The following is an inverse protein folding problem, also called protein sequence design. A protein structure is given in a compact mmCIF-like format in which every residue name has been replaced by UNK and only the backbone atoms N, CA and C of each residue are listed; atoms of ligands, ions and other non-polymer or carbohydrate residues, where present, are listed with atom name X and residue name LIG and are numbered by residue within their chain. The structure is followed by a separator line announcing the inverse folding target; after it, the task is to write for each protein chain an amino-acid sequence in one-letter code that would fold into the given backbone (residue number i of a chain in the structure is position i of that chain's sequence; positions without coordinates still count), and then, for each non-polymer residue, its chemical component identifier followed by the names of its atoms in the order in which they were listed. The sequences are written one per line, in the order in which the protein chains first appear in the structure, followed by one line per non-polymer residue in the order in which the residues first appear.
data_IF_630390764482
#
_entry.id   IF_630390764482
#
_cell.length_a   1.000
_cell.length_b   1.000
_cell.length_c   1.000
_cell.angle_alpha   90.00
_cell.angle_beta   90.00
_cell.angle_gamma   90.00
#
_symmetry.space_group_name_H-M   'P 1'
#
loop_
_entity.id
_entity.type
_entity.pdbx_description
1 polymer ?
#
# COMPACT_ATOMS: atom_id res chain seq x y z
N UNK A 1 -29.98 -11.31 5.12
CA UNK A 1 -29.29 -10.80 6.44
C UNK A 1 -29.07 -9.19 6.07
N UNK A 2 -29.53 -8.68 7.36
CA UNK A 2 -28.85 -7.18 7.56
C UNK A 2 -27.53 -6.83 7.74
N UNK A 3 -26.63 -6.26 6.91
CA UNK A 3 -25.06 -6.70 6.98
C UNK A 3 -24.98 -4.96 6.99
N UNK A 4 -23.90 -4.73 7.93
CA UNK A 4 -23.08 -3.56 8.41
C UNK A 4 -21.59 -3.68 7.38
N UNK A 5 -21.32 -2.56 6.79
CA UNK A 5 -19.89 -2.73 6.45
C UNK A 5 -19.05 -0.99 7.17
N UNK A 6 -18.21 -1.18 7.70
CA UNK A 6 -17.50 -0.31 8.02
C UNK A 6 -16.00 0.33 7.40
N UNK A 7 -16.51 1.20 6.95
CA UNK A 7 -15.48 1.48 5.75
C UNK A 7 -15.53 1.74 4.37
N UNK A 8 -15.29 2.69 3.86
CA UNK A 8 -15.24 3.02 2.21
C UNK A 8 -14.28 2.76 1.27
N UNK A 9 -12.87 2.30 2.10
CA UNK A 9 -12.02 1.82 1.13
C UNK A 9 -12.31 0.69 0.23
N UNK A 10 -10.90 0.67 -0.56
CA UNK A 10 -11.11 -0.54 -1.78
C UNK A 10 -12.02 -2.10 -1.06
N UNK A 11 -11.48 -2.00 -0.15
CA UNK A 11 -12.00 -3.45 0.57
C UNK A 11 -13.72 -3.48 0.72
N UNK A 12 -13.88 -2.65 1.91
CA UNK A 12 -15.18 -2.19 2.25
C UNK A 12 -16.59 -2.00 0.87
N UNK A 13 -15.82 -1.54 0.01
CA UNK A 13 -16.83 -0.54 -1.52
C UNK A 13 -16.82 -2.51 -2.30
N UNK A 14 -15.97 -3.07 -2.74
CA UNK A 14 -15.56 -4.46 -2.99
C UNK A 14 -16.94 -5.26 -2.17
N UNK A 15 -16.40 -5.26 -0.70
CA UNK A 15 -17.38 -6.42 -0.40
C UNK A 15 -19.02 -6.05 -0.19
N UNK A 16 -19.05 -4.82 -0.22
CA UNK A 16 -20.60 -3.94 -0.55
C UNK A 16 -21.25 -4.52 -1.96
N UNK A 17 -20.43 -4.38 -2.88
CA UNK A 17 -20.71 -4.19 -4.02
C UNK A 17 -20.81 -5.91 -4.58
N UNK A 18 -20.46 -6.67 -4.05
CA UNK A 18 -20.83 -8.36 -3.83
C UNK A 18 -21.65 -9.07 -3.02
N UNK A 19 -22.05 -8.14 -1.81
CA UNK A 19 -23.24 -8.79 -0.88
C UNK A 19 -24.41 -7.76 -1.34
N UNK A 20 -24.30 -7.09 -1.98
CA UNK A 20 -25.95 -6.03 -2.22
C UNK A 20 -26.39 -7.09 -3.07
N UNK A 21 -26.38 -7.95 -3.67
CA UNK A 21 -27.37 -8.92 -4.63
C UNK A 21 -27.93 -9.89 -3.87
N UNK A 22 -27.74 -10.09 -2.85
CA UNK A 22 -28.37 -11.51 -2.05
C UNK A 22 -28.65 -10.67 -0.27
N UNK A 23 -28.35 -9.57 -0.02
CA UNK A 23 -28.52 -9.08 1.16
C UNK A 23 -28.94 -7.40 1.62
N UNK A 24 -29.08 -6.87 2.52
CA UNK A 24 -29.67 -5.62 2.60
C UNK A 24 -28.54 -5.09 3.67
N UNK A 25 -27.95 -4.52 2.71
CA UNK A 25 -25.94 -3.94 2.90
C UNK A 25 -26.32 -2.47 3.60
N UNK A 26 -25.87 -1.87 4.48
CA UNK A 26 -25.52 -0.70 5.20
C UNK A 26 -24.09 -0.10 5.15
N UNK A 27 -23.61 0.58 4.33
CA UNK A 27 -21.91 0.95 4.66
C UNK A 27 -21.95 2.55 5.19
N UNK A 28 -21.15 2.44 6.19
CA UNK A 28 -20.54 3.41 7.10
C UNK A 28 -19.45 4.13 6.77
N UNK A 29 -19.26 5.24 6.54
CA UNK A 29 -18.15 5.96 6.53
C UNK A 29 -17.60 7.69 6.98
N UNK A 30 -16.54 7.37 7.67
CA UNK A 30 -16.10 8.59 8.41
C UNK A 30 -15.96 9.80 7.97
N UNK A 31 -15.18 9.97 6.83
CA UNK A 31 -15.51 10.91 5.68
C UNK A 31 -16.44 11.37 5.02
N UNK A 32 -16.37 12.16 4.68
CA UNK A 32 -17.53 12.91 3.71
C UNK A 32 -17.27 12.56 2.74
N UNK A 33 -16.14 12.03 1.73
CA UNK A 33 -16.44 11.11 0.39
C UNK A 33 -16.28 9.88 0.99
N UNK A 34 -16.31 8.54 0.00
CA UNK A 34 -16.17 7.67 -0.43
C UNK A 34 -14.77 7.42 -1.07
N UNK A 35 -13.99 6.15 -0.90
CA UNK A 35 -13.02 5.38 -1.61
C UNK A 35 -11.63 5.57 -0.41
N UNK A 36 -11.89 6.10 0.60
CA UNK A 36 -10.28 5.50 1.42
C UNK A 36 -8.97 6.66 0.73
N UNK A 37 -8.18 5.59 0.64
CA UNK A 37 -6.38 6.18 -0.11
C UNK A 37 -6.88 6.44 -1.56
N UNK A 38 -8.17 5.77 -2.19
CA UNK A 38 -8.65 6.10 -3.61
C UNK A 38 -9.40 7.42 -3.40
N UNK A 39 -8.45 8.95 -3.92
CA UNK A 39 -8.77 9.73 -3.58
C UNK A 39 -7.86 10.69 -4.48
N UNK A 40 -8.81 11.38 -5.91
CA UNK A 40 -8.41 11.84 -6.88
C UNK A 40 -9.58 13.70 -6.33
N UNK A 41 -8.28 14.30 -6.69
CA UNK A 41 -8.97 16.19 -6.14
C UNK A 41 -8.09 16.69 -8.21
N UNK A 42 -9.33 17.66 -7.67
CA UNK A 42 -9.46 18.21 -9.12
C UNK A 42 -8.42 19.70 -8.12
N UNK A 43 -7.41 19.68 -9.51
CA UNK A 43 -6.68 21.36 -9.61
C UNK A 43 -6.93 21.76 -10.77
N UNK A 44 -6.65 23.06 -10.49
CA UNK A 44 -6.77 23.86 -11.90
C UNK A 44 -5.62 24.61 -11.78
N UNK A 45 -4.80 24.35 -13.04
CA UNK A 45 -3.10 24.66 -13.79
C UNK A 45 -3.52 25.80 -15.16
N UNK A 46 -3.52 27.27 -14.48
CA UNK A 46 -3.68 27.92 -15.51
C UNK A 46 -5.01 28.32 -16.57
N UNK A 47 -6.29 27.85 -15.93
CA UNK A 47 -7.41 27.86 -15.85
C UNK A 47 -7.97 26.42 -17.04
N UNK A 48 -6.84 25.59 -16.81
CA UNK A 48 -7.51 23.71 -16.90
C UNK A 48 -7.43 23.20 -15.87
N UNK A 49 -8.48 21.88 -15.75
CA UNK A 49 -8.62 21.45 -14.58
C UNK A 49 -7.53 20.44 -14.80
N UNK A 50 -7.52 19.41 -13.65
CA UNK A 50 -6.50 18.12 -13.83
C UNK A 50 -7.25 17.31 -12.69
N UNK A 51 -7.48 15.94 -12.98
CA UNK A 51 -8.03 15.15 -11.86
C UNK A 51 -6.38 14.33 -11.75
N UNK A 52 -5.87 14.36 -10.00
CA UNK A 52 -4.71 13.75 -9.62
C UNK A 52 -5.25 13.22 -8.33
N UNK A 53 -4.82 12.16 -8.62
CA UNK A 53 -4.32 10.79 -7.45
C UNK A 53 -3.24 11.47 -6.69
N UNK A 54 -3.53 11.33 -5.39
CA UNK A 54 -2.65 11.76 -4.31
C UNK A 54 -2.94 10.50 -3.05
N UNK A 55 -3.77 9.02 -3.46
CA UNK A 55 -3.10 8.53 -2.46
C UNK A 55 -2.50 6.81 -4.04
N UNK A 56 -3.62 5.97 -3.90
CA UNK A 56 -3.62 5.16 -4.92
C UNK A 56 -3.35 5.36 -6.75
N UNK A 57 -2.42 5.28 -7.14
CA UNK A 57 -2.16 5.86 -8.63
C UNK A 57 -1.89 4.87 -9.33
N UNK A 58 -1.10 3.75 -9.23
CA UNK A 58 -0.81 3.31 -10.23
C UNK A 58 -0.71 1.11 -10.02
N UNK A 59 -1.01 0.41 -11.06
CA UNK A 59 -0.98 -0.81 -11.02
C UNK A 59 -0.48 -1.51 -11.75
N UNK A 60 -0.36 -2.77 -12.16
CA UNK A 60 -0.04 -3.72 -13.38
C UNK A 60 -0.98 -4.41 -13.09
N UNK A 61 -1.57 -5.47 -14.74
CA UNK A 61 -2.57 -6.35 -14.29
C UNK A 61 -1.44 -7.49 -14.01
N UNK A 62 -0.75 -7.64 -14.32
CA UNK A 62 0.03 -9.39 -13.68
C UNK A 62 -0.11 -9.35 -12.09
N UNK A 63 0.16 -8.54 -11.37
CA UNK A 63 0.18 -8.48 -10.18
C UNK A 63 -1.25 -7.96 -9.70
N UNK A 64 -1.57 -7.74 -9.97
CA UNK A 64 -3.69 -6.98 -9.64
C UNK A 64 -4.23 -7.45 -10.56
N UNK A 65 -4.55 -8.77 -10.71
CA UNK A 65 -5.23 -9.89 -11.26
C UNK A 65 -6.96 -9.64 -11.24
N UNK A 66 -7.53 -9.39 -9.38
CA UNK A 66 -8.76 -8.94 -9.41
C UNK A 66 -9.07 -8.33 -9.51
N UNK A 67 -8.28 -6.75 -8.95
CA UNK A 67 -8.27 -5.70 -9.38
C UNK A 67 -8.48 -5.10 -10.91
N UNK A 68 -7.81 -5.52 -11.66
CA UNK A 68 -8.21 -5.44 -13.63
C UNK A 68 -9.47 -6.21 -13.41
N UNK A 69 -9.46 -7.31 -13.15
CA UNK A 69 -11.20 -7.72 -13.36
C UNK A 69 -12.26 -7.20 -13.27
N UNK A 70 -12.01 -6.36 -11.96
CA UNK A 70 -12.89 -5.76 -11.37
C UNK A 70 -13.10 -4.22 -12.14
N UNK A 71 -11.87 -3.47 -12.73
CA UNK A 71 -12.21 -2.26 -13.58
C UNK A 71 -12.85 -2.34 -14.81
N UNK A 72 -12.71 -3.87 -15.42
CA UNK A 72 -13.03 -4.28 -16.69
C UNK A 72 -14.69 -4.51 -16.66
N UNK A 73 -15.25 -5.34 -15.13
CA UNK A 73 -16.48 -5.22 -14.75
C UNK A 73 -17.54 -3.85 -14.96
N UNK A 74 -16.71 -3.30 -14.30
CA UNK A 74 -16.87 -1.37 -14.12
C UNK A 74 -17.38 -1.06 -15.26
N UNK A 75 -16.06 -1.31 -16.46
CA UNK A 75 -16.33 -0.39 -17.83
C UNK A 75 -15.24 0.51 -17.36
N UNK A 76 -14.14 0.37 -16.73
CA UNK A 76 -13.52 1.66 -16.09
C UNK A 76 -11.87 1.73 -16.63
N UNK A 77 -11.42 2.51 -17.61
CA UNK A 77 -10.77 2.35 -18.85
C UNK A 77 -9.77 2.98 -17.72
N UNK A 78 -8.37 2.82 -18.30
CA UNK A 78 -6.93 2.99 -18.16
C UNK A 78 -6.24 2.79 -18.81
N UNK A 79 -5.23 3.30 -18.42
CA UNK A 79 -3.79 3.86 -19.46
C UNK A 79 -2.53 3.85 -19.10
N UNK A 80 -1.77 3.11 -20.10
CA UNK A 80 -0.49 2.88 -19.67
C UNK A 80 0.14 3.74 -19.05
N UNK A 81 1.16 3.84 -18.15
CA UNK A 81 1.91 4.98 -17.39
C UNK A 81 3.82 4.82 -17.62
N UNK A 82 4.69 5.91 -17.45
CA UNK A 82 5.67 5.36 -16.74
C UNK A 82 6.08 5.36 -15.35
N UNK A 83 6.45 3.70 -14.93
CA UNK A 83 7.66 3.90 -13.84
C UNK A 83 8.54 3.88 -13.75
N UNK A 84 9.28 5.07 -12.87
CA UNK A 84 10.85 5.28 -12.69
C UNK A 84 11.19 5.57 -11.74
N UNK A 85 11.92 5.46 -11.35
CA UNK A 85 12.54 5.78 -10.05
C UNK A 85 13.86 7.04 -10.22
N UNK A 86 13.83 8.11 -9.21
CA UNK A 86 15.16 8.46 -8.82
C UNK A 86 15.70 8.97 -7.33
N UNK A 87 16.86 8.84 -7.52
CA UNK A 87 17.33 9.12 -5.79
C UNK A 87 18.26 10.65 -5.90
N UNK A 88 17.58 11.50 -4.96
CA UNK A 88 18.57 12.74 -5.18
C UNK A 88 18.81 12.85 -3.22
N UNK A 89 20.36 12.02 -3.61
CA UNK A 89 21.16 12.67 -1.93
C UNK A 89 21.69 14.16 -2.07
N UNK A 90 20.86 15.11 -1.15
CA UNK A 90 21.60 16.20 -1.11
C UNK A 90 22.64 16.80 -0.24
N UNK A 91 22.96 15.19 0.55
CA UNK A 91 24.02 15.53 1.29
C UNK A 91 25.64 15.49 0.89
N UNK A 92 25.69 14.90 -0.26
CA UNK A 92 26.46 14.45 -1.55
C UNK A 92 26.57 14.99 -3.19
N UNK A 93 25.41 15.61 -3.31
CA UNK A 93 25.07 15.99 -3.93
C UNK A 93 24.53 14.77 -5.68
N UNK A 94 24.47 13.15 -5.28
CA UNK A 94 24.22 12.54 -5.96
C UNK A 94 23.19 12.77 -6.87
N UNK A 95 22.45 12.70 -8.15
CA UNK A 95 21.64 12.46 -8.89
C UNK A 95 21.20 11.58 -9.60
N UNK A 96 20.50 10.05 -9.29
CA UNK A 96 20.67 9.52 -10.69
C UNK A 96 18.93 8.49 -11.10
N UNK A 97 18.86 8.09 -12.04
CA UNK A 97 17.15 7.10 -12.07
C UNK A 97 18.05 6.38 -12.77
N UNK A 98 16.69 4.68 -12.47
CA UNK A 98 17.01 3.76 -12.39
C UNK A 98 16.83 3.14 -13.71
N UNK A 99 16.28 4.19 -14.83
CA UNK A 99 15.56 3.72 -15.84
C UNK A 99 16.57 2.86 -16.99
N UNK A 100 17.25 3.38 -17.22
CA UNK A 100 18.35 3.12 -18.61
C UNK A 100 20.05 3.71 -17.86
N UNK A 101 20.92 3.01 -18.93
CA UNK A 101 22.38 3.77 -18.64
C UNK A 101 22.43 5.16 -18.78
N UNK A 102 21.96 5.99 -19.49
CA UNK A 102 21.77 7.15 -20.25
C UNK A 102 21.01 8.02 -18.79
N UNK A 103 20.57 7.41 -18.20
CA UNK A 103 19.77 8.27 -17.08
C UNK A 103 20.22 7.71 -15.51
N UNK A 104 20.63 6.24 -15.67
CA UNK A 104 21.63 5.65 -14.28
C UNK A 104 22.67 7.08 -14.56
N UNK A 105 23.79 7.46 -15.37
CA UNK A 105 24.75 8.19 -15.21
C UNK A 105 23.85 9.83 -15.70
N UNK A 106 22.87 10.14 -15.44
CA UNK A 106 22.13 11.54 -15.52
C UNK A 106 23.35 12.45 -15.02
N UNK A 107 23.98 12.44 -14.05
CA UNK A 107 25.75 13.08 -13.84
C UNK A 107 26.34 12.54 -14.71
N UNK A 108 27.23 13.18 -15.69
CA UNK A 108 28.18 12.56 -16.13
C UNK A 108 29.79 12.37 -15.47
N UNK A 109 29.73 13.03 -14.36
CA UNK A 109 31.11 12.56 -13.34
C UNK A 109 31.05 11.28 -12.63
N UNK A 110 29.95 11.10 -12.35
CA UNK A 110 29.38 9.68 -11.86
C UNK A 110 29.55 8.49 -12.60
N UNK A 111 30.04 8.55 -13.90
CA UNK A 111 31.01 7.65 -14.39
C UNK A 111 32.60 7.19 -14.11
N UNK A 112 33.30 8.40 -13.79
CA UNK A 112 34.59 8.32 -13.45
C UNK A 112 34.19 8.52 -11.58
N UNK A 113 33.39 8.27 -11.00
CA UNK A 113 33.31 7.80 -9.31
C UNK A 113 33.46 6.43 -8.87
N UNK A 114 34.26 6.10 -8.15
CA UNK A 114 34.52 4.73 -7.75
C UNK A 114 33.58 4.15 -6.60
N UNK A 115 32.95 5.60 -6.08
CA UNK A 115 31.95 4.98 -4.84
C UNK A 115 30.24 4.44 -5.96
N UNK A 116 30.22 5.26 -6.66
CA UNK A 116 29.25 5.23 -7.53
C UNK A 116 28.95 3.83 -8.53
N UNK A 117 30.45 3.50 -8.75
CA UNK A 117 30.59 1.75 -9.14
C UNK A 117 30.09 0.74 -8.48
N UNK A 118 30.70 1.47 -7.18
CA UNK A 118 30.78 0.11 -5.98
C UNK A 118 29.02 0.22 -6.34
N UNK A 119 28.21 1.06 -5.70
CA UNK A 119 27.35 1.26 -5.33
C UNK A 119 26.18 0.63 -6.36
N UNK A 120 26.44 0.74 -8.06
CA UNK A 120 25.89 -0.21 -9.08
C UNK A 120 26.45 -1.94 -8.83
N UNK A 121 27.24 -2.04 -8.32
CA UNK A 121 27.73 -3.24 -8.06
C UNK A 121 27.03 -3.89 -7.33
N UNK A 122 27.05 -3.41 -5.74
CA UNK A 122 26.58 -4.22 -4.79
C UNK A 122 25.10 -4.04 -4.85
N UNK A 123 24.29 -3.08 -5.78
CA UNK A 123 23.06 -3.33 -5.95
C UNK A 123 22.94 -4.72 -7.14
N UNK A 124 23.62 -4.90 -8.17
CA UNK A 124 23.85 -6.27 -8.49
C UNK A 124 24.25 -7.36 -8.10
N UNK A 125 24.76 -7.49 -7.05
CA UNK A 125 24.66 -8.29 -6.21
C UNK A 125 23.68 -8.56 -5.32
N UNK A 126 22.90 -7.56 -4.62
CA UNK A 126 21.75 -7.65 -3.97
C UNK A 126 20.71 -8.09 -4.92
N UNK A 127 20.57 -7.80 -5.54
CA UNK A 127 19.56 -8.62 -6.96
C UNK A 127 19.85 -9.94 -6.77
N UNK A 128 20.83 -10.46 -7.54
CA UNK A 128 21.19 -11.66 -7.52
C UNK A 128 20.86 -12.52 -6.25
N UNK A 129 21.21 -12.40 -4.89
CA UNK A 129 21.54 -12.64 -3.61
C UNK A 129 19.70 -12.75 -3.19
N UNK A 130 18.80 -11.65 -3.21
CA UNK A 130 17.79 -11.65 -2.86
C UNK A 130 16.94 -12.69 -4.20
N UNK A 131 17.06 -13.06 -5.16
CA UNK A 131 16.48 -14.46 -5.60
C UNK A 131 16.72 -15.58 -5.62
N UNK A 132 17.69 -15.49 -4.92
CA UNK A 132 18.60 -17.19 -4.40
C UNK A 132 17.89 -17.23 -2.94
N UNK A 133 17.63 -16.02 -2.37
CA UNK A 133 16.75 -16.21 -0.85
C UNK A 133 15.29 -16.65 -1.34
N UNK A 134 14.46 -15.91 -2.77
CA UNK A 134 13.57 -16.37 -3.00
C UNK A 134 13.66 -18.05 -3.63
N UNK A 135 14.05 -18.35 -4.73
CA UNK A 135 14.38 -19.61 -5.08
C UNK A 135 14.40 -20.80 -4.42
N UNK A 136 14.44 -20.69 -3.22
CA UNK A 136 14.59 -21.60 -2.27
C UNK A 136 14.11 -22.37 -1.34
N UNK A 137 12.11 -21.79 -1.57
CA UNK A 137 11.34 -21.67 -1.53
C UNK A 137 10.43 -22.48 -2.24
N UNK A 138 11.09 -22.72 -3.27
CA UNK A 138 10.10 -23.46 -4.39
C UNK A 138 10.26 -25.10 -3.70
N UNK A 139 9.12 -25.81 -3.33
CA UNK A 139 9.14 -27.09 -2.64
C UNK A 139 9.78 -28.12 -3.67
N UNK A 140 10.53 -28.84 -3.77
CA UNK A 140 11.20 -29.54 -4.45
C UNK A 140 10.48 -30.40 -4.88
N UNK A 141 9.98 -31.11 -6.37
CA UNK A 141 9.32 -31.95 -6.87
C UNK A 141 9.40 -33.17 -6.11
N UNK A 142 8.45 -33.76 -5.96
CA UNK A 142 8.45 -35.00 -5.27
C UNK A 142 8.83 -36.15 -5.79
N UNK A 143 10.47 -36.12 -5.18
CA UNK A 143 11.08 -37.94 -5.92
C UNK A 143 11.15 -38.52 -4.21
N UNK A 144 10.27 -39.57 -3.95
CA UNK A 144 10.05 -40.45 -3.14
C UNK A 144 11.43 -40.49 -2.03
N UNK A 145 11.19 -40.30 -0.74
CA UNK A 145 11.87 -40.59 0.24
C UNK A 145 11.91 -40.23 1.50
N UNK A 146 11.48 -40.85 2.45
CA UNK A 146 11.18 -40.80 3.98
C UNK A 146 11.58 -39.70 4.51
N UNK A 147 10.60 -39.49 5.61
CA UNK A 147 10.32 -38.26 6.23
C UNK A 147 12.05 -38.35 7.53
N UNK A 148 13.15 -37.18 6.71
CA UNK A 148 14.35 -36.74 7.43
C UNK A 148 13.42 -35.76 8.78
N UNK A 149 14.39 -35.80 10.23
CA UNK A 149 13.91 -34.97 10.96
C UNK A 149 14.48 -33.74 10.70
N UNK A 150 13.71 -32.20 10.81
CA UNK A 150 13.67 -30.85 10.10
C UNK A 150 14.79 -30.95 11.36
N UNK A 151 16.34 -30.54 10.55
CA UNK A 151 17.23 -30.28 11.15
C UNK A 151 16.91 -28.43 11.96
N UNK A 152 16.92 -27.84 12.70
CA UNK A 152 17.20 -27.40 13.70
C UNK A 152 17.49 -25.90 13.64
N UNK A 153 18.03 -25.84 12.09
CA UNK A 153 19.00 -24.62 11.69
C UNK A 153 17.70 -23.30 10.72
N UNK A 154 16.76 -24.34 10.36
CA UNK A 154 16.16 -23.27 9.45
C UNK A 154 15.26 -22.29 9.63
N UNK A 155 14.38 -22.47 11.14
CA UNK A 155 13.65 -22.16 11.69
C UNK A 155 14.18 -20.15 12.08
N UNK A 156 15.71 -20.34 12.26
CA UNK A 156 15.57 -19.06 12.65
C UNK A 156 16.08 -18.18 11.57
N UNK A 157 16.12 -18.64 9.52
CA UNK A 157 15.92 -17.22 8.80
C UNK A 157 15.30 -17.32 8.17
N UNK A 158 13.82 -17.31 8.65
CA UNK A 158 12.43 -17.07 7.34
C UNK A 158 12.02 -15.51 8.31
N UNK A 159 12.48 -15.24 9.71
CA UNK A 159 12.35 -13.89 10.07
C UNK A 159 13.29 -12.55 10.09
N UNK A 160 14.46 -13.05 9.59
CA UNK A 160 15.90 -12.25 9.62
C UNK A 160 14.94 -10.62 8.66
N UNK A 161 15.93 -9.87 9.36
CA UNK A 161 15.71 -8.77 8.89
C UNK A 161 15.86 -8.05 8.24
N UNK A 162 15.61 -6.91 7.23
CA UNK A 162 16.63 -6.33 6.05
C UNK A 162 17.78 -6.08 6.74
N UNK A 163 17.74 -5.34 7.82
CA UNK A 163 19.03 -4.94 8.40
C UNK A 163 20.24 -6.39 8.58
N UNK A 164 19.58 -6.94 9.38
CA UNK A 164 20.43 -8.58 9.61
C UNK A 164 20.66 -8.81 8.01
N UNK A 165 20.31 -8.91 7.33
CA UNK A 165 20.57 -9.59 5.93
C UNK A 165 21.54 -8.45 5.47
N UNK A 166 22.05 -7.69 5.48
CA UNK A 166 22.56 -6.25 4.88
C UNK A 166 23.67 -6.50 5.97
N UNK A 167 24.06 -6.46 6.84
CA UNK A 167 25.24 -6.87 7.46
C UNK A 167 25.52 -8.51 7.34
N UNK A 168 25.21 -9.34 7.63
CA UNK A 168 25.54 -10.57 7.65
C UNK A 168 25.82 -10.33 5.74
N UNK A 169 25.28 -9.87 4.58
CA UNK A 169 26.12 -10.17 3.06
C UNK A 169 26.97 -8.70 3.27
N UNK A 170 27.37 -8.32 4.41
CA UNK A 170 28.55 -7.07 3.91
C UNK A 170 27.99 -6.09 2.94
N UNK A 171 27.01 -5.51 2.96
CA UNK A 171 26.50 -4.41 2.12
C UNK A 171 27.20 -3.23 2.56
N UNK A 172 27.17 -1.88 1.91
CA UNK A 172 27.88 -0.21 2.49
C UNK A 172 26.34 0.10 2.85
N UNK A 173 26.86 1.11 3.63
CA UNK A 173 26.17 2.08 4.22
C UNK A 173 25.91 3.11 3.13
N UNK A 174 26.61 3.25 2.16
CA UNK A 174 26.25 4.10 0.91
C UNK A 174 24.89 2.71 -0.09
N UNK A 175 25.09 1.90 -0.01
CA UNK A 175 24.05 0.89 -0.32
C UNK A 175 22.53 0.82 0.19
N UNK A 176 22.71 1.00 1.51
CA UNK A 176 22.26 1.26 2.55
C UNK A 176 21.08 2.60 2.06
N UNK A 177 21.85 3.75 2.08
CA UNK A 177 21.36 4.41 2.47
C UNK A 177 20.75 5.59 0.76
N UNK A 178 21.59 5.26 -0.26
CA UNK A 178 21.16 5.62 -1.35
C UNK A 178 20.93 4.65 -2.71
N UNK A 179 20.22 3.58 -2.34
CA UNK A 179 19.44 2.29 -2.89
C UNK A 179 18.38 1.75 -2.11
N UNK A 180 18.91 0.65 -1.14
CA UNK A 180 18.49 0.03 -1.16
C UNK A 180 16.46 0.44 0.35
N UNK A 181 17.08 1.42 1.15
CA UNK A 181 15.97 1.94 2.02
C UNK A 181 15.34 3.30 0.94
N UNK A 182 16.07 3.88 0.31
CA UNK A 182 15.16 5.13 -0.84
C UNK A 182 14.29 4.04 -1.65
N UNK A 183 14.46 2.88 -2.57
CA UNK A 183 13.48 2.52 -3.13
C UNK A 183 12.61 2.02 -2.25
N UNK A 184 12.72 0.58 -1.43
CA UNK A 184 12.02 0.28 -0.49
C UNK A 184 10.85 0.77 0.81
N UNK A 185 11.65 2.15 1.13
CA UNK A 185 10.53 2.85 1.68
C UNK A 185 9.83 3.79 1.01
N UNK A 186 9.80 4.15 -0.33
CA UNK A 186 8.97 4.56 -1.21
C UNK A 186 8.13 3.72 -1.58
N UNK A 187 7.92 2.25 -1.45
CA UNK A 187 6.70 1.25 -2.23
C UNK A 187 5.84 1.68 -1.07
N UNK A 188 6.48 1.36 0.23
CA UNK A 188 5.46 1.38 1.83
C UNK A 188 5.55 2.81 2.22
N UNK A 189 5.70 3.79 1.62
CA UNK A 189 5.69 4.65 2.42
C UNK A 189 6.11 4.80 3.86
N UNK A 190 6.84 4.04 3.66
CA UNK A 190 7.54 3.48 5.18
C UNK A 190 9.08 4.67 5.61
N UNK A 191 8.89 4.45 6.95
CA UNK A 191 10.07 5.57 7.89
C UNK A 191 11.43 4.54 7.42
N UNK A 192 12.42 5.28 7.40
CA UNK A 192 14.03 4.63 6.89
C UNK A 192 14.08 3.74 8.06
N UNK A 193 14.29 3.78 9.19
CA UNK A 193 14.31 2.95 10.06
C UNK A 193 13.53 1.85 10.68
N UNK A 194 12.43 2.13 10.54
CA UNK A 194 11.38 0.81 10.52
C UNK A 194 11.29 0.02 9.48
N UNK A 195 11.71 0.48 8.31
CA UNK A 195 11.73 -0.17 6.79
C UNK A 195 13.27 -1.32 6.88
N UNK A 196 14.23 -0.44 7.23
CA UNK A 196 14.99 -1.92 7.87
C UNK A 196 15.00 -3.47 8.30
N UNK A 197 13.61 -3.23 9.27
CA UNK A 197 12.96 -3.92 10.56
C UNK A 197 12.23 -5.16 9.59
N UNK A 198 12.24 -4.77 8.00
CA UNK A 198 11.04 -5.70 7.38
C UNK A 198 11.01 -7.52 6.98
N UNK A 199 10.91 -8.41 7.07
CA UNK A 199 11.23 -9.40 7.23
C UNK A 199 12.38 -9.63 4.94
N UNK A 200 13.58 -9.75 5.76
CA UNK A 200 14.31 -9.79 4.13
C UNK A 200 13.88 -10.69 2.94
N UNK A 201 12.85 -12.06 3.86
CA UNK A 201 12.53 -13.32 2.71
C UNK A 201 11.07 -12.05 1.68
N UNK A 202 10.53 -11.79 2.41
CA UNK A 202 9.10 -11.08 2.14
C UNK A 202 9.03 -10.21 1.57
N UNK A 203 10.54 -9.02 1.46
CA UNK A 203 10.93 -7.95 0.64
C UNK A 203 11.02 -8.87 -0.53
N UNK A 204 12.52 -10.05 -0.71
CA UNK A 204 13.14 -9.84 -1.40
C UNK A 204 11.72 -10.86 -2.77
N UNK A 205 10.32 -11.62 -2.17
CA UNK A 205 9.65 -12.19 -2.94
C UNK A 205 8.67 -10.79 -3.10
N UNK A 206 8.29 -9.83 -2.77
CA UNK A 206 7.73 -9.20 -3.12
C UNK A 206 8.47 -8.25 -4.86
N UNK A 207 9.92 -8.25 -4.16
CA UNK A 207 10.73 -7.31 -5.31
C UNK A 207 10.77 -8.01 -6.49
N UNK A 208 10.56 -10.00 -6.23
CA UNK A 208 10.82 -10.67 -7.53
C UNK A 208 9.19 -10.86 -8.63
N UNK A 209 8.28 -11.17 -7.52
CA UNK A 209 7.14 -11.07 -8.27
C UNK A 209 6.52 -9.78 -9.00
N UNK A 210 6.77 -8.65 -8.45
CA UNK A 210 6.81 -7.61 -9.32
C UNK A 210 8.07 -7.17 -10.39
N UNK A 211 9.08 -7.76 -10.60
CA UNK A 211 10.04 -7.77 -11.77
C UNK A 211 11.10 -6.81 -11.03
N UNK A 212 11.15 -6.60 -10.33
CA UNK A 212 11.60 -5.83 -9.76
C UNK A 212 13.29 -5.95 -9.42
N UNK A 213 14.02 -7.06 -9.27
CA UNK A 213 14.83 -7.82 -9.91
C UNK A 213 15.65 -8.32 -10.98
N UNK A 214 14.93 -7.76 -11.45
CA UNK A 214 15.09 -7.93 -13.16
C UNK A 214 15.48 -6.56 -13.94
N UNK A 215 15.74 -6.40 -14.68
CA UNK A 215 16.34 -5.30 -16.05
C UNK A 215 15.33 -5.73 -17.24
N UNK A 216 14.70 -6.98 -17.84
CA UNK A 216 13.96 -7.31 -17.93
C UNK A 216 12.74 -8.15 -17.80
N UNK A 217 11.78 -7.92 -18.99
CA UNK A 217 10.25 -8.49 -18.85
C UNK A 217 9.76 -7.79 -17.51
N UNK A 218 9.80 -6.21 -17.74
CA UNK A 218 9.27 -5.70 -16.13
C UNK A 218 7.49 -5.16 -16.78
N UNK A 219 6.80 -5.30 -16.07
CA UNK A 219 5.37 -5.25 -15.88
C UNK A 219 4.87 -3.69 -16.71
N UNK A 220 3.91 -3.97 -17.26
CA UNK A 220 3.25 -2.80 -18.19
C UNK A 220 2.86 -1.94 -17.09
N UNK A 221 2.83 -0.93 -16.44
CA UNK A 221 2.05 -0.13 -15.05
C UNK A 221 1.46 0.77 -15.81
N UNK A 222 0.05 1.03 -15.08
CA UNK A 222 -1.06 1.87 -15.95
C UNK A 222 -1.50 2.46 -14.49
N UNK A 223 -2.31 3.69 -15.21
CA UNK A 223 -2.79 4.28 -14.16
C UNK A 223 -4.62 4.14 -14.42
N UNK A 224 -5.14 4.68 -13.83
CA UNK A 224 -6.83 4.93 -14.51
C UNK A 224 -7.22 5.88 -15.07
N UNK A 225 -7.72 6.13 -16.06
CA UNK A 225 -8.18 7.39 -16.99
C UNK A 225 -8.93 8.23 -16.35
N UNK A 226 -8.78 9.44 -15.98
CA UNK A 226 -9.25 10.59 -14.89
C UNK A 226 -9.28 10.08 -13.37
N UNK A 227 -8.15 9.05 -13.10
CA UNK A 227 -8.18 9.08 -11.48
C UNK A 227 -9.08 8.46 -11.35
N UNK A 228 -8.58 7.64 -9.86
CA UNK A 228 -9.01 6.35 -8.97
C UNK A 228 -10.62 6.80 -8.92
N UNK A 229 -10.62 7.90 -8.17
CA UNK A 229 -12.24 8.32 -8.25
C UNK A 229 -13.70 7.39 -9.29
N UNK A 230 -12.95 6.96 -10.48
CA UNK A 230 -13.43 6.47 -11.61
C UNK A 230 -14.13 5.41 -11.17
N UNK A 231 -13.14 4.50 -10.46
CA UNK A 231 -13.83 3.49 -9.95
C UNK A 231 -14.33 3.36 -8.97
N UNK A 232 -14.25 3.57 -7.96
CA UNK A 232 -14.71 4.17 -6.79
C UNK A 232 -16.47 4.84 -6.86
N UNK A 233 -16.31 5.72 -7.92
CA UNK A 233 -17.77 5.92 -8.11
C UNK A 233 -18.74 4.87 -8.71
N UNK A 234 -18.35 4.20 -9.99
CA UNK A 234 -18.50 3.30 -10.70
C UNK A 234 -19.15 1.72 -9.67
N UNK A 235 -18.34 1.69 -8.72
CA UNK A 235 -18.52 0.90 -7.28
C UNK A 235 -19.74 1.54 -6.47
N UNK A 236 -19.82 2.47 -5.87
CA UNK A 236 -20.55 3.17 -5.12
C UNK A 236 -21.84 3.26 -5.96
N UNK A 237 -22.05 3.82 -7.02
CA UNK A 237 -23.24 4.00 -7.66
C UNK A 237 -24.10 2.55 -7.70
N UNK A 238 -23.56 1.33 -7.52
CA UNK A 238 -24.58 0.30 -7.39
C UNK A 238 -25.05 0.24 -5.82
N UNK A 239 -24.71 1.04 -4.99
CA UNK A 239 -25.50 1.06 -3.56
C UNK A 239 -25.42 2.34 -2.99
N UNK A 240 -25.22 3.48 -3.86
CA UNK A 240 -25.01 4.63 -3.44
C UNK A 240 -26.57 5.21 -2.23
N UNK A 241 -27.53 4.80 -1.90
CA UNK A 241 -28.53 4.82 -1.79
C UNK A 241 -28.74 4.18 0.25
N UNK A 242 -27.28 2.96 0.11
CA UNK A 242 -26.92 2.97 1.48
C UNK A 242 -25.61 3.05 2.08
N UNK A 243 -25.15 3.98 1.51
CA UNK A 243 -23.96 4.62 1.99
C UNK A 243 -24.51 5.81 2.86
N UNK A 244 -23.87 5.49 3.99
CA UNK A 244 -23.71 6.86 5.17
C UNK A 244 -22.87 7.49 5.39
N UNK A 245 -22.26 8.65 4.82
CA UNK A 245 -21.06 9.35 4.62
C UNK A 245 -20.97 10.29 6.08
N UNK A 246 -20.18 10.69 6.54
CA UNK A 246 -19.56 11.79 7.77
C UNK A 246 -20.32 10.86 8.82
N UNK A 247 -20.72 9.82 9.18
CA UNK A 247 -20.99 8.84 9.51
C UNK A 247 -20.42 7.74 10.31
N UNK A 248 -19.40 8.13 11.09
CA UNK A 248 -18.37 7.47 11.91
C UNK A 248 -18.99 6.32 13.15
N UNK A 249 -18.61 5.15 12.97
CA UNK A 249 -18.97 4.15 13.84
C UNK A 249 -17.75 4.49 15.17
N UNK A 250 -18.60 4.31 16.35
CA UNK A 250 -18.10 4.55 17.51
C UNK A 250 -18.03 3.44 17.97
N UNK A 251 -18.45 2.09 17.90
CA UNK A 251 -19.00 1.33 18.84
C UNK A 251 -19.20 -0.05 18.19
N UNK A 252 -18.73 -1.26 18.23
CA UNK A 252 -19.59 -2.27 17.80
C UNK A 252 -19.11 -3.34 18.81
N UNK A 253 -20.30 -4.02 19.50
CA UNK A 253 -21.35 -4.78 19.89
C UNK A 253 -21.74 -6.08 19.98
N UNK A 254 -21.28 -7.21 20.17
CA UNK A 254 -21.86 -8.17 19.89
C UNK A 254 -23.41 -8.23 20.62
N UNK A 255 -24.50 -8.70 20.61
CA UNK A 255 -25.60 -8.93 21.55
C UNK A 255 -26.27 -9.74 21.66
N UNK A 256 -26.52 -10.43 22.89
CA UNK A 256 -26.74 -11.80 23.13
C UNK A 256 -28.69 -11.31 24.13
N UNK A 257 -29.51 -10.64 23.51
CA UNK A 257 -30.44 -10.40 24.27
C UNK A 257 -31.19 -11.70 24.91
N UNK A 258 -31.70 -11.86 26.03
CA UNK A 258 -32.02 -13.23 27.32
C UNK A 258 -32.76 -13.62 26.08
N UNK A 259 -33.42 -14.36 24.96
CA UNK A 259 -34.46 -15.31 24.78
C UNK A 259 -34.09 -14.43 23.12
N UNK A 260 -33.57 -13.57 22.76
CA UNK A 260 -33.39 -13.21 21.12
C UNK A 260 -32.44 -13.40 20.43
N UNK A 261 -32.28 -13.82 19.10
CA UNK A 261 -31.44 -14.43 17.88
C UNK A 261 -30.09 -13.22 18.19
N UNK A 262 -29.05 -13.82 18.45
CA UNK A 262 -28.02 -13.76 18.20
C UNK A 262 -27.59 -12.23 17.53
N UNK A 263 -27.06 -10.98 17.46
CA UNK A 263 -26.93 -9.58 16.85
C UNK A 263 -25.40 -9.28 16.76
N UNK A 264 -25.35 -7.83 16.17
CA UNK A 264 -24.67 -7.19 16.34
C UNK A 264 -24.81 -5.33 16.67
N UNK A 265 -24.86 -4.54 17.91
CA UNK A 265 -25.39 -3.32 17.47
C UNK A 265 -23.99 -2.72 16.97
N UNK A 266 -24.26 -1.55 16.46
CA UNK A 266 -23.71 -0.24 16.11
C UNK A 266 -23.65 1.09 16.62
N UNK A 267 -23.31 1.24 17.38
CA UNK A 267 -23.41 2.86 17.81
C UNK A 267 -22.40 3.82 16.55
N UNK A 268 -22.85 4.70 15.82
CA UNK A 268 -22.68 5.48 15.25
C UNK A 268 -23.52 7.10 15.35
N UNK A 269 -23.00 7.98 14.78
CA UNK A 269 -22.95 9.38 15.12
C UNK A 269 -24.53 9.92 14.99
N UNK A 270 -25.08 9.08 14.21
CA UNK A 270 -26.91 9.29 14.51
C UNK A 270 -27.47 8.67 15.03
N UNK A 271 -26.98 7.33 16.10
CA UNK A 271 -27.80 6.43 17.08
C UNK A 271 -27.13 5.22 16.86
N UNK A 272 -27.85 4.56 17.21
CA UNK A 272 -27.11 2.83 17.56
C UNK A 272 -28.45 1.47 16.00
N UNK A 273 -27.93 0.77 15.97
CA UNK A 273 -28.38 0.01 15.06
C UNK A 273 -28.09 -1.62 15.07
N UNK A 274 -28.96 -2.51 14.61
CA UNK A 274 -28.85 -3.81 14.74
C UNK A 274 -28.50 -4.72 13.67
N UNK A 275 -27.67 -5.28 13.49
CA UNK A 275 -27.21 -5.85 12.06
C UNK A 275 -26.73 -7.77 12.18
N UNK A 276 -27.21 -8.33 11.37
CA UNK A 276 -26.86 -10.13 11.83
C UNK A 276 -25.47 -10.19 11.49
N UNK A 277 -24.28 -9.39 10.82
CA UNK A 277 -23.20 -9.55 10.75
C UNK A 277 -22.20 -8.09 10.54
N UNK A 278 -21.27 -7.90 10.51
CA UNK A 278 -20.38 -6.72 10.68
C UNK A 278 -19.21 -7.09 9.83
N UNK A 279 -18.61 -5.98 8.54
CA UNK A 279 -17.82 -6.39 8.23
C UNK A 279 -16.99 -4.64 8.78
N UNK A 280 -15.99 -5.06 9.46
CA UNK A 280 -15.06 -4.05 9.88
C UNK A 280 -13.45 -4.03 8.40
N UNK A 281 -14.07 -3.07 7.44
CA UNK A 281 -12.96 -2.61 6.61
C UNK A 281 -12.21 -1.53 6.29
N UNK A 282 -12.18 -0.87 7.68
CA UNK A 282 -11.01 -0.23 8.25
C UNK A 282 -9.81 -0.65 8.47
N UNK A 283 -8.66 0.39 9.31
CA UNK A 283 -7.43 0.29 9.52
C UNK A 283 -7.21 -1.06 10.54
N UNK A 284 -6.55 -2.24 10.38
CA UNK A 284 -6.43 -2.75 11.92
C UNK A 284 -6.64 -2.37 13.44
N UNK A 285 -6.18 -1.25 13.79
CA UNK A 285 -6.25 -0.75 14.66
C UNK A 285 -7.27 0.39 15.27
N UNK A 286 -8.03 0.82 13.90
CA UNK A 286 -9.14 0.74 14.00
C UNK A 286 -10.64 0.48 14.26
N UNK A 287 -10.31 -0.64 13.53
CA UNK A 287 -11.15 -1.63 14.00
C UNK A 287 -11.05 -2.22 15.12
N UNK A 288 -10.12 -2.65 15.80
CA UNK A 288 -9.59 -2.90 17.93
C UNK A 288 -10.13 -2.04 17.92
N UNK A 289 -10.33 -0.14 17.68
CA UNK A 289 -10.72 0.52 19.05
C UNK A 289 -11.98 0.46 18.89
N UNK A 290 -12.67 0.29 17.71
CA UNK A 290 -14.23 0.02 17.98
C UNK A 290 -15.09 -1.00 18.28
N UNK A 291 -14.55 -1.98 18.70
CA UNK A 291 -14.79 -3.54 19.23
C UNK A 291 -15.08 -2.98 20.84
N UNK A 292 -16.36 -2.84 21.37
CA UNK A 292 -16.08 -2.87 22.78
C UNK A 292 -15.85 -3.97 23.32
N UNK A 293 -16.06 -4.95 23.12
CA UNK A 293 -15.17 -6.46 24.15
C UNK A 293 -14.34 -7.21 22.86
N UNK A 294 -13.08 -6.84 22.81
CA UNK A 294 -12.54 -7.12 21.71
C UNK A 294 -11.58 -8.60 22.70
N UNK A 295 -12.11 -10.11 21.71
CA UNK A 295 -11.10 -11.06 22.41
C UNK A 295 -9.68 -11.20 22.13
N UNK A 296 -9.23 -11.59 22.98
CA UNK A 296 -7.47 -11.67 23.42
C UNK A 296 -6.81 -12.14 21.99
N UNK A 297 -7.38 -12.81 20.97
CA UNK A 297 -7.44 -12.90 19.52
C UNK A 297 -7.43 -11.90 18.54
N UNK A 298 -8.18 -11.10 19.07
CA UNK A 298 -8.83 -9.81 18.22
C UNK A 298 -7.41 -8.67 18.51
N UNK A 299 -7.25 -8.67 20.39
CA UNK A 299 -6.19 -7.53 20.42
C UNK A 299 -5.13 -8.09 19.81
N UNK A 300 -4.60 -9.49 20.10
CA UNK A 300 -3.08 -9.71 19.66
C UNK A 300 -2.75 -9.30 18.18
N UNK A 301 -4.17 -10.19 17.27
CA UNK A 301 -3.74 -10.05 15.84
C UNK A 301 -3.93 -8.77 15.62
N UNK A 302 -4.80 -7.75 15.62
CA UNK A 302 -5.41 -7.01 15.11
C UNK A 302 -4.80 -5.63 15.62
N UNK A 303 -3.82 -5.77 16.92
CA UNK A 303 -2.92 -4.79 17.38
C UNK A 303 -1.17 -4.94 17.33
N UNK A 304 -1.07 -6.06 16.23
CA UNK A 304 0.35 -6.65 16.42
C UNK A 304 0.75 -5.58 14.82
N UNK A 305 -0.46 -4.78 13.96
CA UNK A 305 -0.18 -3.87 12.96
C UNK A 305 -0.08 -2.70 13.05
N UNK A 306 0.78 -1.98 13.18
CA UNK A 306 1.29 -0.95 13.52
C UNK A 306 0.81 0.38 12.13
N UNK A 307 0.83 1.18 12.48
CA UNK A 307 0.54 2.32 11.59
C UNK A 307 1.55 3.69 11.30
N UNK A 308 1.87 3.58 10.24
CA UNK A 308 2.97 5.28 10.30
C UNK A 308 1.84 6.10 9.66
N UNK A 309 1.90 7.39 10.16
CA UNK A 309 1.39 8.23 9.27
C UNK A 309 2.45 9.22 8.73
N UNK A 310 1.56 9.38 7.83
CA UNK A 310 2.09 10.44 6.60
C UNK A 310 1.73 11.77 5.96
N UNK A 311 2.60 12.73 6.13
CA UNK A 311 2.13 13.92 5.25
C UNK A 311 1.93 13.93 3.65
N UNK A 312 1.10 14.01 3.13
CA UNK A 312 1.06 14.21 1.58
C UNK A 312 0.57 15.58 1.51
N UNK A 313 1.80 16.22 0.63
CA UNK A 313 1.17 17.42 0.14
C UNK A 313 1.03 17.59 -1.45
N UNK A 314 -0.60 17.92 -2.50
CA UNK A 314 -0.80 18.33 -3.67
C UNK A 314 0.19 19.63 -4.18
N UNK A 315 0.95 20.01 -4.42
CA UNK A 315 1.95 21.26 -5.10
C UNK A 315 2.71 21.42 -6.62
N UNK A 316 2.49 22.33 -6.70
CA UNK A 316 3.54 22.62 -7.72
C UNK A 316 4.91 23.04 -8.07
N UNK A 317 6.05 23.48 -6.75
CA UNK A 317 7.23 23.36 -6.37
C UNK A 317 8.17 22.39 -7.16
N UNK A 318 8.41 22.96 -8.31
CA UNK A 318 9.49 22.07 -8.92
C UNK A 318 11.17 21.75 -8.16
N UNK A 319 11.49 22.36 -7.32
CA UNK A 319 12.43 22.14 -6.36
C UNK A 319 12.65 20.97 -5.42
N UNK A 320 11.42 20.29 -5.85
CA UNK A 320 11.30 18.64 -5.09
C UNK A 320 11.51 18.06 -6.34
N UNK A 321 11.69 18.44 -7.75
CA UNK A 321 12.22 17.44 -8.71
C UNK A 321 14.13 17.75 -8.76
N UNK A 322 14.77 16.33 -8.87
CA UNK A 322 16.09 16.50 -9.28
C UNK A 322 16.33 17.73 -10.31
N UNK A 323 17.87 18.47 -9.72
CA UNK A 323 18.35 19.71 -10.61
C UNK A 323 18.61 19.01 -12.33
N UNK A 324 19.15 17.87 -11.75
CA UNK A 324 19.40 17.40 -13.13
C UNK A 324 18.47 16.88 -14.10
N UNK A 325 17.86 17.04 -15.17
CA UNK A 325 16.85 16.87 -15.88
C UNK A 325 16.60 15.67 -16.02
N UNK A 326 17.78 15.00 -16.76
CA UNK A 326 17.60 13.35 -17.03
C UNK A 326 17.39 12.65 -15.90
N UNK A 327 17.74 13.04 -14.37
CA UNK A 327 17.40 12.51 -13.08
C UNK A 327 16.53 12.47 -12.73
N UNK A 328 15.35 13.40 -13.51
CA UNK A 328 13.95 13.50 -13.71
C UNK A 328 13.36 12.02 -13.69
N UNK A 329 12.52 11.57 -12.47
CA UNK A 329 11.57 10.44 -12.85
C UNK A 329 9.93 10.65 -12.07
N UNK A 330 9.43 9.56 -12.44
CA UNK A 330 7.92 9.31 -11.71
C UNK A 330 8.36 9.54 -10.25
N UNK A 331 8.70 8.97 -9.67
CA UNK A 331 9.01 8.66 -8.71
C UNK A 331 10.43 9.79 -8.17
N UNK A 332 10.51 10.66 -7.07
CA UNK A 332 11.68 11.19 -6.90
C UNK A 332 12.13 11.24 -5.38
N UNK A 333 13.32 10.33 -4.67
CA UNK A 333 13.03 10.15 -2.88
C UNK A 333 14.42 11.52 -3.04
N UNK A 334 14.33 11.97 -2.07
CA UNK A 334 14.87 12.83 -1.06
C UNK A 334 15.58 12.32 -0.44
N UNK A 335 17.22 11.63 -0.18
CA UNK A 335 17.68 11.64 0.42
C UNK A 335 18.37 12.91 1.13
N UNK A 336 17.45 13.93 2.58
CA UNK A 336 17.99 14.77 3.57
C UNK A 336 18.33 14.44 4.35
N UNK A 337 19.09 15.41 5.18
CA UNK A 337 19.18 15.56 6.71
C UNK A 337 18.37 16.84 7.33
N UNK A 338 17.93 16.65 8.52
CA UNK A 338 17.49 15.63 9.36
C UNK A 338 16.13 15.10 9.74
N UNK A 339 15.64 14.81 8.99
CA UNK A 339 14.00 15.44 9.01
C UNK A 339 13.73 13.39 9.06
N UNK A 340 14.38 12.42 9.00
CA UNK A 340 14.36 10.94 9.70
C UNK A 340 13.26 10.43 8.91
N UNK A 341 12.55 11.39 8.01
CA UNK A 341 11.34 10.48 7.53
C UNK A 341 11.90 10.33 6.25
N UNK A 342 11.02 9.45 5.25
CA UNK A 342 11.36 9.53 3.74
C UNK A 342 10.72 10.18 2.61
N UNK A 343 10.98 11.24 2.32
CA UNK A 343 10.52 12.44 1.70
C UNK A 343 10.41 11.53 0.03
N UNK A 344 9.08 11.57 -0.24
CA UNK A 344 9.35 10.86 -1.85
C UNK A 344 8.24 11.83 -3.00
N UNK A 345 8.36 12.36 -3.82
CA UNK A 345 7.75 13.14 -4.59
C UNK A 345 7.72 12.54 -5.81
N UNK A 346 6.36 11.80 -6.21
CA UNK A 346 5.38 11.53 -7.43
C UNK A 346 5.46 12.72 -8.16
N UNK A 347 6.03 12.50 -9.77
CA UNK A 347 5.12 13.72 -10.78
C UNK A 347 4.11 12.88 -11.49
N UNK A 348 2.97 13.74 -11.09
CA UNK A 348 1.72 13.38 -11.66
C UNK A 348 1.21 13.59 -13.40
N UNK A 349 2.30 14.72 -13.17
CA UNK A 349 2.23 14.45 -15.52
C UNK A 349 2.94 13.30 -16.31
N UNK A 350 3.84 12.98 -15.31
CA UNK A 350 4.27 11.71 -15.98
C UNK A 350 3.50 10.18 -15.59
N UNK A 351 3.06 10.36 -14.25
CA UNK A 351 2.37 9.15 -13.63
C UNK A 351 0.94 9.02 -14.20
N UNK A 352 -0.01 10.16 -14.33
CA UNK A 352 -1.36 10.02 -14.44
C UNK A 352 -1.07 10.64 -16.16
N UNK A 353 0.06 10.90 -17.03
CA UNK A 353 0.13 12.15 -18.37
C UNK A 353 -0.61 13.11 -18.38
N UNK A 354 -0.65 14.01 -17.19
CA UNK A 354 -1.43 15.37 -17.28
C UNK A 354 -0.88 15.92 -18.47
N UNK A 355 -1.17 16.60 -19.25
CA UNK A 355 -0.92 17.89 -19.83
C UNK A 355 -0.52 19.27 -19.30
N UNK A 356 -0.23 19.56 -18.59
CA UNK A 356 -0.33 21.04 -17.50
C UNK A 356 1.27 21.59 -17.75
N UNK A 357 0.79 22.88 -17.70
CA UNK A 357 2.26 23.77 -18.01
C UNK A 357 3.02 23.70 -17.32
N UNK A 358 2.84 23.58 -15.61
CA UNK A 358 3.64 23.60 -14.81
C UNK A 358 3.81 22.04 -14.40
N UNK A 359 5.14 21.25 -13.39
CA UNK A 359 4.46 20.26 -12.90
C UNK A 359 3.65 19.73 -12.05
N UNK A 360 2.89 19.11 -11.71
CA UNK A 360 1.79 18.34 -10.68
C UNK A 360 2.65 17.42 -10.22
N UNK A 361 3.29 17.80 -8.63
CA UNK A 361 4.10 17.09 -7.96
C UNK A 361 2.78 16.49 -6.40
N UNK A 362 3.28 15.06 -5.66
CA UNK A 362 2.62 14.62 -4.76
C UNK A 362 3.35 14.73 -3.99
N UNK A 363 3.71 15.07 -3.09
CA UNK A 363 5.10 14.78 -2.00
C UNK A 363 4.53 14.05 -0.82
N UNK A 364 5.21 12.83 -0.53
CA UNK A 364 4.98 12.47 1.05
C UNK A 364 6.01 12.62 1.77
N UNK A 365 6.08 13.81 3.31
CA UNK A 365 6.51 13.76 4.09
C UNK A 365 7.30 15.17 3.98
N UNK A 366 7.50 15.98 3.25
CA UNK A 366 8.27 17.21 2.90
C UNK A 366 7.45 18.33 2.61
N UNK A 367 6.61 18.04 3.29
CA UNK A 367 5.70 19.76 3.96
C UNK A 367 6.57 21.14 4.01
N UNK A 368 7.86 21.02 4.90
CA UNK A 368 8.47 21.89 5.18
C UNK A 368 9.59 21.98 4.13
N UNK A 369 9.71 21.18 3.10
CA UNK A 369 10.82 21.63 2.04
C UNK A 369 10.06 22.44 0.92
N UNK A 370 8.86 22.46 1.24
CA UNK A 370 7.73 23.00 0.00
C UNK A 370 7.12 24.25 0.04
N UNK A 371 7.63 25.40 -1.11
CA UNK A 371 6.93 27.12 -0.64
C UNK A 371 5.97 26.63 -0.85
N UNK A 372 5.18 27.26 0.48
CA UNK A 372 3.74 27.07 0.80
C UNK A 372 2.62 27.97 -0.36
N UNK A 373 3.26 28.78 -0.90
CA UNK A 373 2.52 29.52 -2.03
C UNK A 373 2.20 28.51 -3.47
N UNK A 374 2.80 27.57 -3.56
CA UNK A 374 3.07 26.03 -4.40
C UNK A 374 1.90 24.93 -3.71
N UNK A 375 1.35 25.25 -2.76
CA UNK A 375 0.22 23.86 -1.98
C UNK A 375 -1.01 24.30 -2.66
N UNK A 376 -1.54 23.46 -3.17
CA UNK A 376 -2.81 22.80 -3.73
C UNK A 376 -3.89 22.18 -2.45
N UNK A 377 -3.31 21.30 -2.17
CA UNK A 377 -3.91 21.16 -0.77
C UNK A 377 -3.34 19.40 -0.34
N UNK A 378 -3.73 19.41 1.45
CA UNK A 378 -2.78 18.31 2.15
C UNK A 378 -3.79 17.04 2.66
N UNK A 379 -2.69 16.20 2.76
CA UNK A 379 -3.73 15.15 3.58
C UNK A 379 -2.79 14.46 4.40
N UNK A 380 -3.62 13.43 5.27
CA UNK A 380 -2.82 12.56 6.15
C UNK A 380 -3.55 11.35 5.70
N UNK A 381 -2.54 10.44 5.05
CA UNK A 381 -2.83 8.78 5.39
C UNK A 381 -1.81 8.25 6.54
N UNK A 382 -2.32 7.09 6.68
CA UNK A 382 -1.28 6.27 7.20
C UNK A 382 -1.52 4.70 6.70
N UNK A 383 -0.18 4.65 7.07
CA UNK A 383 0.36 3.14 5.75
C UNK A 383 0.85 2.01 7.07
N UNK A 384 0.41 0.63 7.28
CA UNK A 384 0.57 -0.48 8.07
C UNK A 384 1.74 -0.45 7.73
N UNK A 385 3.05 -0.85 9.09
CA UNK A 385 4.46 -1.21 8.87
C UNK A 385 4.21 -3.12 9.04
N UNK A 386 5.35 -3.13 8.18
CA UNK A 386 5.15 -4.97 7.86
C UNK A 386 6.43 -5.13 8.70
N UNK A 387 6.40 -5.48 9.65
CA UNK A 387 7.54 -6.17 11.06
C UNK A 387 7.45 -7.82 11.37
N UNK A 388 8.07 -8.47 11.95
CA UNK A 388 7.65 -10.12 11.84
C UNK A 388 6.84 -10.01 12.65
N UNK A 389 6.07 -9.18 13.85
CA UNK A 389 4.52 -10.01 14.43
C UNK A 389 3.79 -9.14 13.48
N UNK A 390 3.44 -8.19 12.31
CA UNK A 390 2.38 -8.28 11.99
C UNK A 390 2.28 -9.03 10.72
N UNK A 391 3.39 -9.71 10.04
CA UNK A 391 3.50 -10.63 9.18
C UNK A 391 2.73 -12.03 9.65
N UNK A 392 3.39 -12.38 11.46
CA UNK A 392 2.65 -13.38 12.15
C UNK A 392 1.08 -13.09 12.33
N UNK A 393 0.98 -12.00 12.32
CA UNK A 393 -0.62 -11.64 12.74
C UNK A 393 -1.79 -12.34 11.01
N UNK A 394 -0.96 -11.78 9.99
CA UNK A 394 -1.41 -12.17 8.91
C UNK A 394 -1.72 -13.58 8.86
N UNK A 395 -0.63 -14.34 9.17
CA UNK A 395 -1.13 -15.72 9.18
C UNK A 395 -2.11 -16.65 10.24
N UNK A 396 -2.01 -15.45 11.78
CA UNK A 396 -2.99 -16.11 12.09
C UNK A 396 -4.62 -15.35 11.91
N UNK A 397 -4.53 -14.26 10.91
CA UNK A 397 -6.08 -13.61 10.88
C UNK A 397 -7.27 -14.81 10.44
N UNK A 398 -6.82 -15.91 10.42
CA UNK A 398 -8.08 -17.01 10.16
C UNK A 398 -9.08 -17.29 11.80
N UNK A 399 -8.47 -16.80 12.52
CA UNK A 399 -8.79 -17.09 14.24
C UNK A 399 -10.06 -16.16 14.39
N UNK A 400 -9.92 -15.09 13.88
CA UNK A 400 -11.25 -14.08 13.86
C UNK A 400 -11.98 -13.67 13.16
N UNK A 401 -11.62 -14.73 11.92
CA UNK A 401 -12.77 -14.16 11.23
C UNK A 401 -14.12 -14.87 11.38
N UNK A 402 -15.48 -13.87 11.32
CA UNK A 402 -16.27 -14.45 11.79
C UNK A 402 -16.88 -14.94 12.87
N UNK A 403 -16.01 -14.34 13.65
CA UNK A 403 -16.09 -14.58 15.35
C UNK A 403 -17.15 -13.74 15.44
N UNK A 404 -18.26 -14.38 16.38
CA UNK A 404 -19.28 -14.01 16.58
C UNK A 404 -19.93 -13.01 15.68
N UNK A 405 -19.94 -13.07 14.37
CA UNK A 405 -20.79 -12.34 13.13
C UNK A 405 -20.29 -11.19 12.62
N UNK A 406 -18.60 -10.78 13.35
CA UNK A 406 -17.99 -10.08 12.90
C UNK A 406 -16.50 -10.29 11.87
N UNK A 407 -16.74 -9.57 11.12
CA UNK A 407 -15.29 -10.14 9.79
C UNK A 407 -14.28 -8.89 10.06
N UNK A 408 -13.30 -8.97 9.05
CA UNK A 408 -11.70 -7.88 9.04
C UNK A 408 -11.77 -8.22 7.17
N UNK A 409 -11.87 -7.17 7.31
CA UNK A 409 -11.45 -6.89 5.54
C UNK A 409 -9.69 -5.22 5.37
N UNK A 410 -9.19 -5.65 4.71
CA UNK A 410 -8.09 -4.55 4.76
C UNK A 410 -6.64 -4.69 3.98
N UNK A 411 -6.12 -4.01 3.23
CA UNK A 411 -5.35 -4.60 2.51
C UNK A 411 -4.03 -5.08 3.26
N UNK A 412 -3.64 -4.27 4.34
CA UNK A 412 -3.03 -5.04 6.07
C UNK A 412 -2.92 -6.57 6.22
N UNK A 413 -3.59 -7.33 5.42
CA UNK A 413 -4.16 -8.86 5.33
C UNK A 413 -2.94 -9.26 4.06
N UNK A 414 -2.06 -8.28 3.39
CA UNK A 414 -1.28 -8.78 2.24
C UNK A 414 0.33 -7.66 2.26
N UNK A 415 0.23 -7.11 1.32
CA UNK A 415 1.26 -6.55 1.57
C UNK A 415 1.02 -4.61 1.44
N UNK A 416 -0.18 -4.67 1.92
CA UNK A 416 -0.49 -3.14 1.58
C UNK A 416 -1.16 -2.73 0.20
N UNK A 417 -1.17 -3.24 -0.32
CA UNK A 417 -1.56 -3.08 -1.91
C UNK A 417 -2.97 -2.91 -2.16
N UNK A 418 -3.67 -2.22 -3.86
CA UNK A 418 -4.92 -1.85 -3.63
C UNK A 418 -5.49 -3.13 -4.17
N UNK A 419 -4.76 -4.35 -4.72
CA UNK A 419 -4.95 -5.90 -5.25
C UNK A 419 -5.08 -6.29 -3.34
N UNK A 420 -4.94 -6.31 -2.70
CA UNK A 420 -4.76 -7.11 -1.46
C UNK A 420 -5.97 -6.65 -0.51
N UNK A 421 -6.42 -5.21 -0.99
CA UNK A 421 -7.40 -4.74 -0.26
C UNK A 421 -8.78 -5.30 -1.61
N UNK A 422 -8.93 -5.93 -2.79
CA UNK A 422 -9.58 -6.18 -3.21
C UNK A 422 -9.94 -7.56 -3.03
N UNK A 423 -9.16 -8.87 -2.68
CA UNK A 423 -8.88 -9.69 -2.54
C UNK A 423 -9.74 -9.35 -1.42
N UNK A 424 -8.99 -8.74 -0.03
CA UNK A 424 -9.26 -9.45 0.80
C UNK A 424 -10.85 -8.71 1.40
N UNK A 425 -11.80 -7.51 0.57
CA UNK A 425 -12.61 -7.55 0.31
C UNK A 425 -13.76 -8.85 -0.51
N UNK A 426 -13.12 -9.02 -1.17
CA UNK A 426 -13.82 -10.44 -2.12
C UNK A 426 -14.09 -12.25 -0.73
N UNK A 427 -13.10 -12.18 -0.37
CA UNK A 427 -12.93 -13.13 0.33
C UNK A 427 -13.65 -12.47 1.95
N UNK A 428 -13.97 -11.91 2.41
CA UNK A 428 -14.91 -11.06 3.52
C UNK A 428 -16.06 -11.57 3.28
N UNK A 429 -16.24 -11.04 1.94
CA UNK A 429 -18.12 -11.31 1.13
C UNK A 429 -18.37 -12.50 0.93
N UNK A 430 -17.10 -13.35 0.62
CA UNK A 430 -17.82 -14.78 0.48
C UNK A 430 -17.70 -15.40 1.61
N UNK A 431 -16.66 -15.44 2.80
CA UNK A 431 -16.84 -15.85 3.72
C UNK A 431 -18.78 -15.39 4.73
N UNK A 432 -18.76 -14.15 4.27
CA UNK A 432 -20.47 -13.09 5.10
C UNK A 432 -21.26 -13.83 4.39
N UNK A 433 -21.37 -14.61 2.97
CA UNK A 433 -22.17 -15.10 1.97
C UNK A 433 -22.74 -16.51 2.41
N UNK A 434 -21.58 -17.05 2.77
CA UNK A 434 -21.86 -18.88 3.07
C UNK A 434 -22.95 -18.74 4.45
N UNK A 435 -23.69 -19.69 3.66
CA UNK A 435 -24.99 -19.73 4.35
C UNK A 435 -23.91 -21.15 5.42
N UNK A 436 -24.13 -20.84 7.19
CA UNK A 436 -23.92 -21.80 7.99
C UNK A 436 -25.15 -22.52 8.36
#
# INVERSE_FOLDING_TARGET
MKIAIVGTGVSGLVAAHRLRLDHEVVVFEADSRVGGHANTVDVTIDGVSHAVDTGFIVYNEQNYPAFSSLLSELGVASQPTTMSFSVVDRRCGLEYRSSNLNTLFAQRRNLCQPSFIRLLTEIARFNRTARLLVSSDQPHRPADRSPEPAASGTRGREDESLAEFVERHHFSDAFVSQYLVPFGASIWSADPQTFTQFPARAYARFMDNHGLLSLRDQPVWRTITGGSRRYVDALAASFSNQVRLSNPVHKVASSSPSGGTPGIEIAHSQGAERFDRVLLATHSDDALRILADPSAAEQSILGAISYQRNTVTLHTDERMLPVTLRARASWNYIVDEPSGHATVTYWMNELQGLRATKPILVTLNGADLIDPRSVKAEFEYSHPVFDAPAMAAQRARHEIQGQRGIYFAGAYWGYGFHEDGVQSGIAAADAIGRRT
#
